data_IF_148382614340
#
_entry.id   IF_148382614340
#
_cell.length_a   1.000
_cell.length_b   1.000
_cell.length_c   1.000
_cell.angle_alpha   90.00
_cell.angle_beta   90.00
_cell.angle_gamma   90.00
#
_symmetry.space_group_name_H-M   'P 1'
#
loop_
_entity.id
_entity.type
_entity.pdbx_description
1 polymer ?
#
# COMPACT_ATOMS: atom_id res chain seq x y z
N UNK A 1 -14.08 -26.66 2.41
CA UNK A 1 -12.81 -26.43 2.08
C UNK A 1 -11.70 -25.46 2.61
N UNK A 2 -12.07 -24.63 3.39
CA UNK A 2 -10.94 -24.40 4.38
C UNK A 2 -11.29 -24.42 5.59
N UNK A 3 -10.68 -25.27 6.75
CA UNK A 3 -11.41 -24.98 7.84
C UNK A 3 -10.02 -24.75 9.13
N UNK A 4 -10.23 -23.67 9.59
CA UNK A 4 -9.36 -23.49 10.58
C UNK A 4 -9.85 -23.07 12.15
N UNK A 5 -8.86 -23.59 13.27
CA UNK A 5 -9.46 -23.64 14.61
C UNK A 5 -8.16 -23.28 15.24
N UNK A 6 -8.49 -22.13 16.05
CA UNK A 6 -7.63 -22.08 17.35
C UNK A 6 -6.51 -21.22 16.71
N UNK A 7 -6.68 -20.81 15.60
CA UNK A 7 -5.27 -20.01 15.01
C UNK A 7 -4.74 -19.26 15.65
N UNK A 8 -3.49 -19.12 16.12
CA UNK A 8 -2.44 -18.71 16.95
C UNK A 8 -1.17 -18.08 16.04
N UNK A 9 -0.69 -17.40 15.97
CA UNK A 9 0.72 -17.01 15.07
C UNK A 9 1.11 -15.71 15.76
N UNK A 10 2.71 -15.82 16.62
CA UNK A 10 2.97 -14.90 17.55
C UNK A 10 4.40 -14.61 16.33
N UNK A 11 4.93 -13.02 16.68
CA UNK A 11 6.54 -13.20 15.78
C UNK A 11 7.49 -12.33 17.16
N UNK A 12 8.40 -12.69 17.17
CA UNK A 12 9.39 -12.58 18.27
C UNK A 12 10.00 -11.02 18.12
N UNK A 13 9.61 -10.29 18.86
CA UNK A 13 10.23 -8.62 19.22
C UNK A 13 11.72 -8.95 19.66
N UNK A 14 12.91 -8.66 18.51
CA UNK A 14 14.11 -8.93 18.72
C UNK A 14 14.83 -6.95 18.87
N UNK A 15 15.89 -7.02 20.01
CA UNK A 15 16.58 -5.75 20.41
C UNK A 15 17.73 -5.81 18.82
N UNK A 16 18.28 -4.67 19.37
CA UNK A 16 19.31 -4.30 18.33
C UNK A 16 20.88 -5.72 18.22
N UNK A 17 20.62 -6.24 19.08
CA UNK A 17 22.23 -7.21 19.52
C UNK A 17 21.10 -8.77 18.77
N UNK A 18 19.87 -8.32 18.50
CA UNK A 18 18.86 -9.96 17.86
C UNK A 18 18.69 -10.73 19.25
N UNK A 19 18.40 -10.22 20.33
CA UNK A 19 17.79 -11.07 21.40
C UNK A 19 16.60 -10.53 21.66
N UNK A 20 16.01 -11.98 21.68
CA UNK A 20 14.60 -11.77 22.21
C UNK A 20 13.78 -11.11 23.57
N UNK A 21 13.24 -9.77 23.35
CA UNK A 21 13.00 -9.22 24.39
C UNK A 21 11.43 -8.99 24.09
N UNK A 22 10.57 -9.53 23.41
CA UNK A 22 9.22 -9.59 23.39
C UNK A 22 8.84 -10.73 22.44
N UNK A 23 7.08 -10.84 22.47
CA UNK A 23 6.51 -11.64 21.79
C UNK A 23 5.27 -10.62 21.17
N UNK A 24 4.89 -10.44 20.09
CA UNK A 24 3.58 -9.74 19.26
C UNK A 24 2.94 -11.00 18.62
N UNK A 25 1.44 -10.92 19.19
CA UNK A 25 0.83 -12.04 18.57
C UNK A 25 -0.56 -10.86 17.11
N UNK A 26 0.36 -11.41 16.06
CA UNK A 26 -0.05 -11.08 15.01
C UNK A 26 -1.67 -11.53 14.75
N UNK A 27 -2.04 -12.72 15.21
CA UNK A 27 -2.92 -13.76 14.82
C UNK A 27 -3.53 -14.47 16.02
N UNK A 28 -4.65 -14.19 17.17
CA UNK A 28 -4.48 -15.08 17.96
C UNK A 28 -5.88 -15.84 18.15
N UNK A 29 -6.36 -17.24 18.31
CA UNK A 29 -7.33 -17.68 18.78
C UNK A 29 -8.52 -17.44 17.42
N UNK A 30 -7.99 -17.73 16.31
CA UNK A 30 -9.06 -17.78 14.94
C UNK A 30 -9.52 -18.42 14.85
N UNK A 31 -10.74 -18.70 14.51
CA UNK A 31 -11.54 -19.47 13.82
C UNK A 31 -11.97 -18.95 12.65
N UNK A 32 -12.24 -20.00 11.33
CA UNK A 32 -12.42 -19.32 10.10
C UNK A 32 -13.10 -20.72 9.37
N UNK A 33 -13.97 -20.38 8.32
CA UNK A 33 -14.80 -21.74 7.29
C UNK A 33 -14.50 -20.65 6.21
N UNK A 34 -14.27 -21.43 5.19
CA UNK A 34 -14.31 -21.38 3.66
C UNK A 34 -14.95 -22.44 2.80
N UNK A 35 -16.09 -22.23 2.26
CA UNK A 35 -17.32 -23.31 1.21
C UNK A 35 -15.68 -23.65 0.24
N UNK A 36 -16.31 -24.19 -0.98
CA UNK A 36 -15.64 -24.21 -2.14
C UNK A 36 -16.54 -23.10 -3.28
N UNK A 37 -15.85 -22.19 -4.05
CA UNK A 37 -16.42 -21.45 -4.48
C UNK A 37 -17.28 -20.48 -3.86
N UNK A 38 -17.03 -19.81 -2.60
CA UNK A 38 -17.57 -18.84 -1.95
C UNK A 38 -16.67 -17.65 -2.02
N UNK A 39 -17.23 -16.38 -2.44
CA UNK A 39 -16.20 -15.26 -2.16
C UNK A 39 -16.54 -14.52 -0.72
N UNK A 40 -15.13 -14.64 -0.04
CA UNK A 40 -14.90 -14.23 1.72
C UNK A 40 -14.11 -12.81 1.16
N UNK A 41 -14.82 -11.80 2.34
CA UNK A 41 -13.68 -10.73 2.77
C UNK A 41 -12.99 -11.10 4.05
N UNK A 42 -11.94 -9.95 4.20
CA UNK A 42 -11.48 -10.15 5.36
C UNK A 42 -11.25 -8.66 5.84
N UNK A 43 -11.64 -8.36 6.48
CA UNK A 43 -11.73 -6.91 6.57
C UNK A 43 -11.30 -6.52 7.78
N UNK A 44 -10.10 -5.07 8.07
CA UNK A 44 -9.54 -4.54 9.10
C UNK A 44 -8.59 -3.72 8.91
N UNK A 45 -8.12 -3.18 10.24
CA UNK A 45 -7.47 -2.04 9.96
C UNK A 45 -6.01 -2.40 10.04
N UNK A 46 -5.30 -1.74 9.05
CA UNK A 46 -3.34 -2.08 9.45
C UNK A 46 -2.77 -2.64 10.60
N UNK A 47 -2.27 -3.44 10.51
CA UNK A 47 -1.52 -3.85 11.48
C UNK A 47 -2.67 -4.98 12.37
N UNK A 48 -4.19 -5.42 11.81
CA UNK A 48 -4.72 -6.68 12.31
C UNK A 48 -4.40 -7.81 12.64
N UNK A 49 -3.58 -8.27 11.87
CA UNK A 49 -3.23 -9.47 11.34
C UNK A 49 -3.43 -9.96 10.37
N UNK A 50 -4.49 -9.05 9.45
CA UNK A 50 -4.78 -10.06 8.18
C UNK A 50 -3.94 -10.54 7.06
N UNK A 51 -2.54 -10.27 6.91
CA UNK A 51 -1.45 -10.34 5.86
C UNK A 51 -0.96 -11.39 6.48
N UNK A 52 -1.05 -11.47 8.02
CA UNK A 52 -0.64 -12.62 8.63
C UNK A 52 -1.02 -13.88 8.31
N UNK A 53 -2.53 -13.54 8.62
CA UNK A 53 -3.78 -14.59 8.66
C UNK A 53 -3.76 -15.67 7.07
N UNK A 54 -3.61 -14.41 5.51
CA UNK A 54 -3.49 -14.92 4.62
C UNK A 54 -2.74 -15.65 4.22
N UNK A 55 -1.69 -15.85 4.82
CA UNK A 55 -0.35 -16.16 4.39
C UNK A 55 -0.29 -17.76 5.18
N UNK A 56 -0.77 -18.10 5.86
CA UNK A 56 -1.65 -19.48 6.58
C UNK A 56 -1.91 -20.10 5.45
N UNK A 57 -3.41 -19.24 5.15
CA UNK A 57 -4.07 -20.01 4.33
C UNK A 57 -3.44 -20.72 2.67
N UNK A 58 -2.14 -19.94 2.46
CA UNK A 58 -0.92 -20.82 1.51
C UNK A 58 -0.06 -21.34 2.06
N UNK A 59 0.20 -21.90 2.88
CA UNK A 59 1.18 -22.40 3.57
C UNK A 59 2.26 -21.42 3.73
N UNK A 60 2.65 -19.78 3.36
CA UNK A 60 3.85 -19.06 3.44
C UNK A 60 3.53 -19.46 5.15
N UNK A 61 2.85 -19.19 5.90
CA UNK A 61 3.83 -19.39 7.54
C UNK A 61 2.64 -20.63 8.28
N UNK A 62 3.16 -21.62 8.85
CA UNK A 62 2.68 -22.38 10.01
C UNK A 62 2.12 -22.05 11.15
N UNK A 63 1.08 -22.34 11.61
CA UNK A 63 0.53 -22.10 12.91
C UNK A 63 1.30 -22.01 13.88
N UNK A 64 1.25 -21.43 14.60
CA UNK A 64 2.02 -22.04 16.61
C UNK A 64 1.15 -22.92 17.38
N UNK A 65 -0.57 -22.07 16.89
CA UNK A 65 -0.96 -23.39 17.93
C UNK A 65 -2.27 -23.37 17.06
N UNK A 66 -3.45 -23.86 17.75
CA UNK A 66 -4.86 -24.02 16.83
C UNK A 66 -4.22 -25.50 15.10
N UNK A 67 -4.80 -25.30 14.45
CA UNK A 67 -4.93 -26.33 13.14
C UNK A 67 -5.61 -25.51 12.08
N UNK A 68 -5.17 -25.65 10.53
CA UNK A 68 -5.55 -25.17 9.74
C UNK A 68 -5.55 -26.33 8.60
N UNK A 69 -6.63 -26.84 8.21
CA UNK A 69 -7.12 -27.40 7.06
C UNK A 69 -7.40 -27.01 6.05
N UNK A 70 -7.04 -26.88 4.46
CA UNK A 70 -6.92 -26.59 3.57
C UNK A 70 -7.12 -27.90 2.44
N UNK A 71 -8.72 -28.34 1.97
CA UNK A 71 -8.46 -28.82 0.95
C UNK A 71 -8.23 -30.94 1.69
N UNK A 72 -8.81 -30.76 3.00
CA UNK A 72 -8.52 -32.35 3.55
C UNK A 72 -7.11 -31.98 3.92
N UNK A 73 -6.44 -31.45 4.06
CA UNK A 73 -4.86 -31.52 4.28
C UNK A 73 -4.31 -30.21 5.20
N UNK A 74 -3.88 -31.31 6.65
CA UNK A 74 -3.53 -30.26 7.37
C UNK A 74 -2.10 -29.36 7.27
N UNK A 75 -1.85 -28.57 7.54
CA UNK A 75 -1.15 -27.34 7.12
C UNK A 75 0.41 -27.62 8.36
N UNK A 76 0.22 -28.37 9.09
CA UNK A 76 1.12 -28.51 10.13
C UNK A 76 2.13 -29.76 9.73
N UNK A 77 1.89 -30.61 8.51
CA UNK A 77 2.64 -31.47 8.01
C UNK A 77 3.39 -30.73 6.52
N UNK A 78 4.52 -30.70 6.75
CA UNK A 78 5.69 -30.74 5.74
C UNK A 78 5.29 -30.86 4.31
N UNK A 79 5.13 -32.28 4.21
CA UNK A 79 4.71 -33.14 3.11
C UNK A 79 3.70 -32.29 2.21
N UNK A 80 2.77 -31.79 2.53
CA UNK A 80 1.75 -31.10 2.54
C UNK A 80 1.48 -29.91 1.61
N UNK A 81 2.49 -28.81 1.95
CA UNK A 81 2.97 -27.73 1.17
C UNK A 81 2.83 -27.25 0.28
N UNK A 82 3.67 -27.88 -0.73
CA UNK A 82 3.69 -28.23 -2.06
C UNK A 82 2.37 -28.19 -3.13
N UNK A 83 1.55 -29.15 -1.90
CA UNK A 83 0.22 -29.05 -2.36
C UNK A 83 -0.50 -28.16 -2.02
N UNK A 84 -0.99 -27.69 -0.79
CA UNK A 84 -1.46 -26.40 -0.62
C UNK A 84 -0.97 -25.23 -1.30
N UNK A 85 0.11 -24.95 -1.58
CA UNK A 85 0.29 -24.10 -2.31
C UNK A 85 -0.37 -24.12 -3.81
N UNK A 86 -0.08 -25.23 -4.51
CA UNK A 86 -1.09 -25.16 -5.79
C UNK A 86 -2.53 -25.25 -5.54
N UNK A 87 -3.18 -25.62 -4.72
CA UNK A 87 -4.73 -25.97 -4.53
C UNK A 87 -5.06 -24.24 -4.36
N UNK A 88 -4.01 -23.25 -3.44
CA UNK A 88 -4.40 -21.71 -3.20
C UNK A 88 -3.57 -20.46 -3.98
N UNK A 89 -3.66 -19.60 -4.52
CA UNK A 89 -2.95 -19.46 -5.07
C UNK A 89 -2.76 -18.26 -3.88
N UNK A 90 -1.86 -17.23 -4.13
CA UNK A 90 -1.64 -16.21 -3.56
C UNK A 90 -1.49 -14.58 -4.08
N UNK A 91 -2.02 -13.79 -4.07
CA UNK A 91 -1.52 -12.60 -5.14
C UNK A 91 -1.34 -11.05 -4.09
N UNK A 92 -0.09 -10.56 -4.02
CA UNK A 92 0.52 -9.90 -2.70
C UNK A 92 0.26 -8.33 -3.11
N UNK A 93 -0.04 -7.26 -2.05
CA UNK A 93 0.19 -5.96 -1.88
C UNK A 93 0.92 -5.79 -3.16
N UNK A 94 2.24 -5.96 -2.93
CA UNK A 94 3.09 -5.21 -3.99
C UNK A 94 3.03 -6.26 -5.18
N UNK A 95 3.08 -6.23 -6.06
CA UNK A 95 3.19 -7.37 -7.22
C UNK A 95 4.83 -7.07 -7.60
N UNK A 96 5.73 -6.41 -7.32
CA UNK A 96 7.34 -6.43 -7.81
C UNK A 96 7.92 -7.10 -6.86
N UNK A 97 7.05 -7.91 -5.66
CA UNK A 97 7.42 -8.61 -4.76
C UNK A 97 7.32 -10.15 -5.45
N UNK A 98 6.42 -10.17 -5.96
CA UNK A 98 5.77 -11.37 -6.65
C UNK A 98 6.77 -12.17 -8.32
N UNK A 99 6.26 -10.83 -8.42
CA UNK A 99 7.10 -10.96 -10.45
C UNK A 99 8.61 -11.37 -10.01
N UNK A 100 8.85 -12.55 -10.96
CA UNK A 100 10.10 -13.01 -11.26
C UNK A 100 11.08 -13.11 -12.52
N UNK A 101 9.80 -13.54 -13.15
CA UNK A 101 10.32 -13.56 -15.00
C UNK A 101 10.67 -12.18 -15.66
N UNK A 102 11.67 -11.92 -16.69
CA UNK A 102 11.76 -10.90 -17.29
C UNK A 102 10.65 -10.39 -18.50
N UNK A 103 9.76 -11.22 -18.52
CA UNK A 103 8.82 -11.02 -19.79
C UNK A 103 7.60 -11.70 -19.11
N UNK A 104 6.47 -11.08 -19.49
CA UNK A 104 5.08 -11.88 -18.88
C UNK A 104 5.38 -13.15 -19.29
N UNK A 105 5.51 -13.40 -20.26
CA UNK A 105 5.24 -15.05 -20.57
C UNK A 105 6.15 -16.02 -19.71
N UNK A 106 7.38 -15.41 -19.43
CA UNK A 106 8.49 -16.12 -18.47
C UNK A 106 7.64 -15.78 -16.91
N UNK A 107 7.05 -15.19 -16.51
CA UNK A 107 6.36 -15.12 -15.11
C UNK A 107 4.82 -16.22 -15.40
N UNK A 108 4.22 -16.04 -16.33
CA UNK A 108 3.27 -16.79 -15.94
C UNK A 108 3.77 -18.37 -16.03
N UNK A 109 4.72 -18.60 -17.03
CA UNK A 109 5.44 -19.83 -17.15
C UNK A 109 6.10 -20.23 -16.02
N UNK A 110 6.96 -19.87 -15.15
CA UNK A 110 7.39 -19.95 -13.66
C UNK A 110 6.78 -21.44 -12.90
N UNK A 111 5.73 -20.99 -12.76
CA UNK A 111 4.84 -22.00 -12.12
C UNK A 111 4.69 -23.18 -12.58
N UNK A 112 4.10 -23.04 -13.79
CA UNK A 112 3.99 -24.35 -14.67
C UNK A 112 5.17 -25.42 -14.64
N UNK A 113 6.32 -24.79 -15.26
CA UNK A 113 7.86 -25.32 -15.36
C UNK A 113 8.13 -25.87 -14.04
N UNK A 114 7.93 -25.47 -12.92
CA UNK A 114 7.93 -25.99 -11.45
C UNK A 114 7.06 -27.20 -11.33
N UNK A 115 6.45 -27.19 -11.94
CA UNK A 115 5.46 -28.46 -12.10
C UNK A 115 5.62 -29.40 -12.95
N UNK A 116 6.78 -29.30 -13.71
CA UNK A 116 7.00 -30.49 -15.14
C UNK A 116 6.28 -30.30 -16.23
N UNK A 117 5.44 -29.35 -16.38
CA UNK A 117 4.37 -29.16 -17.60
C UNK A 117 5.49 -29.46 -18.68
N UNK A 118 4.60 -30.19 -19.51
CA UNK A 118 5.41 -30.26 -21.40
C UNK A 118 5.64 -28.87 -21.83
N UNK A 119 6.16 -28.00 -22.97
CA UNK A 119 6.45 -26.32 -23.20
C UNK A 119 5.61 -26.57 -23.87
N UNK A 120 4.34 -27.55 -24.35
CA UNK A 120 3.55 -27.37 -25.74
C UNK A 120 2.37 -26.48 -24.45
N UNK A 121 1.68 -27.54 -23.01
CA UNK A 121 1.11 -27.26 -22.36
C UNK A 121 1.41 -25.63 -21.80
N UNK A 122 2.41 -25.61 -21.41
CA UNK A 122 3.10 -24.49 -20.79
C UNK A 122 2.58 -23.60 -21.70
N UNK A 123 2.90 -23.08 -22.87
CA UNK A 123 2.63 -22.03 -24.00
C UNK A 123 0.98 -21.68 -23.97
N UNK A 124 0.32 -22.93 -24.26
CA UNK A 124 -1.15 -22.65 -24.29
C UNK A 124 -1.73 -21.80 -22.96
N UNK A 125 -1.32 -22.34 -22.21
CA UNK A 125 -1.72 -21.80 -20.96
C UNK A 125 -1.34 -20.32 -20.25
N UNK A 126 -0.04 -20.70 -21.05
CA UNK A 126 0.50 -18.61 -20.51
C UNK A 126 -0.50 -17.98 -22.02
N UNK A 127 -0.93 -18.23 -23.01
CA UNK A 127 -2.34 -17.32 -23.97
C UNK A 127 -3.12 -17.53 -23.13
N UNK A 128 -3.64 -18.49 -22.35
CA UNK A 128 -4.95 -18.43 -22.07
C UNK A 128 -5.32 -17.30 -21.19
N UNK A 129 -3.99 -17.55 -19.85
CA UNK A 129 -4.15 -16.26 -19.30
C UNK A 129 -4.14 -15.32 -19.44
N UNK A 130 -2.43 -14.76 -19.86
CA UNK A 130 -3.19 -13.72 -20.87
C UNK A 130 -3.76 -12.83 -21.22
N UNK A 131 -4.27 -13.65 -22.08
CA UNK A 131 -6.00 -13.30 -22.93
C UNK A 131 -6.89 -12.83 -21.95
N UNK A 132 -6.88 -13.68 -20.53
CA UNK A 132 -7.68 -13.69 -19.92
C UNK A 132 -7.81 -11.88 -19.12
N UNK A 133 -6.69 -12.03 -18.58
CA UNK A 133 -6.29 -10.97 -17.88
C UNK A 133 -6.09 -9.45 -18.85
N UNK A 134 -6.20 -9.80 -20.15
CA UNK A 134 -5.85 -8.71 -20.92
C UNK A 134 -4.82 -8.33 -21.22
N UNK A 135 -3.83 -9.06 -21.22
CA UNK A 135 -2.04 -9.19 -21.39
C UNK A 135 -1.66 -9.39 -22.47
N UNK A 136 -2.56 -9.99 -23.39
CA UNK A 136 -2.25 -10.56 -24.41
C UNK A 136 -0.99 -10.07 -25.28
N UNK A 137 -1.09 -8.40 -25.84
CA UNK A 137 -0.56 -7.67 -26.09
C UNK A 137 0.94 -7.67 -25.64
N UNK A 138 1.23 -7.93 -24.14
CA UNK A 138 2.03 -7.61 -23.34
C UNK A 138 2.79 -8.78 -23.22
N UNK A 139 2.16 -9.78 -23.79
CA UNK A 139 3.39 -11.68 -23.72
C UNK A 139 5.02 -10.98 -23.33
N UNK A 140 5.56 -10.82 -24.64
CA UNK A 140 7.03 -10.77 -24.58
C UNK A 140 7.43 -8.99 -24.29
N UNK A 141 6.40 -8.72 -23.65
CA UNK A 141 7.03 -7.48 -22.64
C UNK A 141 7.86 -7.67 -22.00
N UNK A 142 8.95 -6.85 -21.03
CA UNK A 142 9.83 -6.81 -19.79
C UNK A 142 8.73 -6.29 -18.86
N UNK A 143 8.97 -7.34 -17.91
CA UNK A 143 7.40 -7.04 -16.61
C UNK A 143 8.12 -5.96 -15.75
N UNK A 144 9.14 -4.78 -15.62
CA UNK A 144 9.26 -3.56 -15.44
C UNK A 144 8.93 -2.33 -16.20
N UNK A 145 8.31 -2.78 -17.35
CA UNK A 145 8.01 -1.93 -18.57
C UNK A 145 6.41 -1.81 -18.11
N UNK A 146 5.94 -2.47 -17.44
CA UNK A 146 4.48 -2.50 -17.29
C UNK A 146 3.96 -1.73 -16.34
N UNK A 147 3.04 -1.20 -16.35
CA UNK A 147 1.73 -0.38 -15.33
C UNK A 147 1.92 -1.11 -13.83
N UNK A 148 1.65 -0.71 -13.18
CA UNK A 148 1.26 -1.20 -11.33
C UNK A 148 0.37 -1.95 -11.75
N UNK A 149 -1.05 -1.67 -12.29
CA UNK A 149 -2.42 -2.05 -12.79
C UNK A 149 -1.78 -3.41 -13.70
N UNK A 150 -1.10 -3.49 -14.30
CA UNK A 150 -0.81 -4.75 -15.23
C UNK A 150 0.06 -5.40 -14.42
N UNK A 151 0.94 -4.85 -13.80
CA UNK A 151 2.09 -5.94 -12.63
C UNK A 151 0.56 -6.48 -12.03
N UNK A 152 -0.13 -5.94 -11.37
CA UNK A 152 -0.96 -6.58 -10.46
C UNK A 152 -1.86 -7.76 -11.37
N UNK A 153 -2.32 -7.01 -12.45
CA UNK A 153 -3.22 -8.17 -13.43
C UNK A 153 -2.45 -9.67 -13.77
N UNK A 154 -0.87 -9.41 -13.96
CA UNK A 154 0.18 -9.96 -14.28
C UNK A 154 -0.04 -11.64 -13.10
N UNK A 155 -0.01 -10.90 -11.84
CA UNK A 155 0.34 -11.40 -10.47
C UNK A 155 -0.79 -12.29 -10.56
N UNK A 156 -2.00 -12.25 -10.48
CA UNK A 156 -3.31 -13.06 -11.16
C UNK A 156 -3.11 -14.33 -12.02
N UNK A 157 -2.61 -13.27 -13.44
CA UNK A 157 -2.44 -14.22 -14.52
C UNK A 157 -1.28 -15.61 -13.86
N UNK A 158 -0.09 -15.52 -13.62
CA UNK A 158 0.84 -16.68 -13.03
C UNK A 158 0.33 -17.13 -11.68
N UNK A 159 -0.78 -16.21 -10.89
CA UNK A 159 -1.14 -17.02 -9.73
C UNK A 159 -2.58 -18.63 -10.60
N UNK A 160 -3.45 -17.98 -11.05
CA UNK A 160 -4.47 -18.69 -11.98
C UNK A 160 -3.85 -19.79 -13.20
N UNK A 161 -2.64 -19.39 -13.72
CA UNK A 161 -2.05 -20.58 -14.46
C UNK A 161 -1.93 -21.57 -13.48
N UNK A 162 -1.63 -21.97 -12.67
CA UNK A 162 -1.61 -23.30 -11.81
C UNK A 162 -2.54 -24.05 -11.76
N UNK A 163 -3.96 -23.27 -11.95
CA UNK A 163 -5.55 -23.66 -11.77
C UNK A 163 -5.66 -23.76 -10.51
N UNK A 164 -5.58 -22.72 -9.66
CA UNK A 164 -5.82 -23.12 -8.06
C UNK A 164 -7.62 -23.19 -7.46
N UNK A 165 -7.98 -23.78 -6.81
CA UNK A 165 -9.19 -23.70 -6.16
C UNK A 165 -9.81 -22.84 -5.52
N UNK A 166 -8.49 -21.54 -4.77
CA UNK A 166 -8.69 -21.04 -4.26
C UNK A 166 -7.71 -19.98 -4.60
N UNK A 167 -8.25 -18.48 -4.56
CA UNK A 167 -6.99 -17.18 -4.90
C UNK A 167 -7.24 -16.58 -3.60
N UNK A 168 -6.29 -16.16 -2.89
CA UNK A 168 -5.93 -14.70 -1.61
C UNK A 168 -5.62 -13.64 -2.39
N UNK A 169 -6.36 -12.93 -2.01
CA UNK A 169 -5.91 -11.31 -2.53
C UNK A 169 -5.67 -10.37 -1.70
N UNK A 170 -4.39 -10.35 -0.66
CA UNK A 170 -3.68 -9.82 -0.05
C UNK A 170 -3.55 -8.37 -0.09
N UNK A 171 -4.70 -7.51 0.03
CA UNK A 171 -4.58 -5.96 -0.46
C UNK A 171 -4.36 -5.76 -1.71
N UNK A 172 -4.64 -6.39 -2.78
CA UNK A 172 -4.24 -6.47 -4.58
C UNK A 172 -4.59 -4.81 -4.62
N UNK A 173 -5.86 -3.86 -4.58
CA UNK A 173 -6.11 -3.03 -5.05
C UNK A 173 -5.48 -1.92 -4.44
N UNK A 174 -4.88 -1.87 -3.51
CA UNK A 174 -4.16 -0.59 -2.35
C UNK A 174 -3.37 -0.04 -3.45
N UNK A 175 -2.62 0.04 -4.11
CA UNK A 175 -1.70 0.34 -5.13
C UNK A 175 -2.06 0.71 -6.45
N UNK A 176 -3.31 0.36 -6.55
CA UNK A 176 -3.90 0.64 -7.96
C UNK A 176 -4.81 2.50 -8.02
N UNK A 177 -5.03 2.95 -8.54
CA UNK A 177 -5.93 4.16 -9.23
C UNK A 177 -7.53 3.62 -8.98
N UNK A 178 -7.98 4.38 -9.14
CA UNK A 178 -9.92 3.76 -8.87
C UNK A 178 -10.16 3.32 -9.99
N UNK A 179 -9.70 3.15 -11.18
CA UNK A 179 -10.06 2.67 -12.38
C UNK A 179 -9.45 1.33 -12.61
N UNK A 180 -8.00 1.79 -11.88
CA UNK A 180 -7.13 -0.02 -12.08
C UNK A 180 -8.00 -1.23 -11.37
N UNK A 181 -8.34 -0.25 -9.69
CA UNK A 181 -9.15 -1.48 -8.57
C UNK A 181 -10.58 -1.84 -9.18
N UNK A 182 -10.79 -1.03 -10.00
CA UNK A 182 -12.66 -1.67 -10.37
C UNK A 182 -12.22 -2.47 -11.62
N UNK A 183 -11.22 -2.04 -12.51
CA UNK A 183 -10.99 -3.25 -13.60
C UNK A 183 -10.17 -4.48 -12.91
N UNK A 184 -9.59 -4.25 -11.55
CA UNK A 184 -8.80 -5.52 -11.48
C UNK A 184 -10.15 -6.35 -10.87
N UNK A 185 -11.13 -5.67 -9.76
CA UNK A 185 -12.68 -6.62 -9.17
C UNK A 185 -13.74 -7.33 -9.86
N UNK A 186 -13.54 -6.54 -11.50
CA UNK A 186 -14.47 -6.93 -12.17
C UNK A 186 -13.52 -8.46 -12.37
N UNK A 187 -12.25 -8.27 -13.05
CA UNK A 187 -11.78 -10.12 -13.26
C UNK A 187 -11.84 -10.50 -12.28
N UNK A 188 -11.50 -10.37 -10.78
CA UNK A 188 -11.68 -11.50 -10.30
C UNK A 188 -12.92 -11.84 -9.72
N UNK A 189 -14.35 -11.32 -9.83
CA UNK A 189 -16.03 -11.32 -10.40
C UNK A 189 -15.60 -12.26 -11.26
N UNK A 190 -15.42 -12.17 -12.20
CA UNK A 190 -15.27 -13.00 -13.51
C UNK A 190 -14.64 -14.38 -13.00
N UNK A 191 -13.89 -14.44 -12.47
CA UNK A 191 -12.75 -15.73 -12.24
C UNK A 191 -13.92 -16.52 -11.32
N UNK A 192 -14.11 -15.80 -10.41
CA UNK A 192 -15.21 -16.28 -9.27
C UNK A 192 -16.38 -16.95 -10.07
N UNK A 193 -17.12 -16.30 -11.11
CA UNK A 193 -18.26 -17.01 -11.84
C UNK A 193 -18.57 -17.97 -12.15
N UNK A 194 -17.00 -17.60 -13.68
CA UNK A 194 -16.67 -18.52 -14.83
C UNK A 194 -15.70 -20.23 -14.31
N UNK A 195 -14.88 -19.70 -13.36
CA UNK A 195 -14.28 -20.98 -13.13
C UNK A 195 -14.44 -21.48 -11.13
N UNK A 196 -15.58 -21.25 -10.85
CA UNK A 196 -16.34 -21.36 -9.30
C UNK A 196 -15.21 -21.07 -8.70
N UNK A 197 -13.95 -20.47 -8.88
CA UNK A 197 -12.67 -20.40 -7.50
C UNK A 197 -13.48 -19.75 -6.56
N UNK A 198 -13.10 -20.38 -5.32
CA UNK A 198 -13.06 -19.81 -4.13
C UNK A 198 -12.43 -18.46 -3.88
N UNK A 199 -12.96 -17.45 -3.70
CA UNK A 199 -11.84 -16.04 -3.63
C UNK A 199 -12.03 -15.65 -1.78
N UNK A 200 -10.87 -14.78 -1.79
CA UNK A 200 -10.43 -14.50 -0.29
C UNK A 200 -9.97 -13.00 -0.52
N UNK A 201 -10.74 -12.35 -0.19
CA UNK A 201 -10.25 -10.63 -0.32
C UNK A 201 -9.65 -10.54 1.20
N UNK A 202 -8.42 -10.04 1.28
CA UNK A 202 -8.07 -8.68 2.37
C UNK A 202 -7.93 -7.85 1.94
N UNK A 203 -8.88 -6.64 2.57
CA UNK A 203 -8.84 -5.68 2.55
C UNK A 203 -9.18 -5.09 3.67
N UNK A 204 -9.07 -3.47 3.59
CA UNK A 204 -9.84 -2.58 4.49
C UNK A 204 -10.80 -1.96 4.18
N UNK A 205 -11.29 -1.85 2.61
CA UNK A 205 -12.35 -1.02 2.23
C UNK A 205 -13.19 -1.86 2.29
N UNK A 206 -14.50 -1.53 2.32
CA UNK A 206 -15.92 -1.72 3.13
C UNK A 206 -16.50 -1.99 1.87
N UNK A 207 -16.08 -0.93 0.72
CA UNK A 207 -16.68 -0.92 -1.07
C UNK A 207 -16.31 -2.15 -1.40
N UNK A 208 -15.16 -3.13 -0.99
CA UNK A 208 -14.65 -4.39 -1.90
C UNK A 208 -15.30 -5.34 -0.68
N UNK A 209 -15.41 -5.39 0.11
CA UNK A 209 -16.04 -6.35 1.11
C UNK A 209 -17.80 -6.57 0.75
N UNK A 210 -18.11 -5.78 0.28
CA UNK A 210 -19.86 -5.08 -0.29
C UNK A 210 -19.96 -6.56 -1.16
N UNK A 211 -18.79 -7.05 -2.12
CA UNK A 211 -19.13 -7.67 -3.11
C UNK A 211 -19.07 -9.57 -2.77
N UNK A 212 -18.78 -9.58 -1.16
CA UNK A 212 -18.53 -10.81 -0.76
C UNK A 212 -19.82 -11.69 -0.36
N UNK A 213 -19.95 -13.00 -0.28
CA UNK A 213 -21.00 -13.62 0.25
C UNK A 213 -20.98 -14.18 1.98
N UNK A 214 -19.48 -13.42 2.43
CA UNK A 214 -19.20 -13.55 3.94
C UNK A 214 -18.40 -12.32 4.13
N UNK A 215 -17.97 -12.22 5.43
CA UNK A 215 -17.23 -11.11 5.80
C UNK A 215 -16.59 -11.38 7.12
N UNK A 216 -15.72 -11.48 7.52
CA UNK A 216 -14.98 -11.76 8.63
C UNK A 216 -14.28 -10.25 9.15
N UNK A 217 -14.57 -9.60 10.02
CA UNK A 217 -13.82 -8.42 10.69
C UNK A 217 -12.57 -9.07 11.69
N UNK A 218 -11.61 -8.84 11.16
CA UNK A 218 -10.40 -9.19 12.43
C UNK A 218 -10.20 -7.03 13.08
N UNK A 219 -9.78 -7.51 13.91
CA UNK A 219 -8.98 -6.76 14.75
C UNK A 219 -8.62 -6.75 16.21
N UNK A 220 -7.56 -5.91 16.48
CA UNK A 220 -6.46 -6.67 17.48
C UNK A 220 -6.19 -8.11 17.49
N UNK A 221 -6.06 -8.82 16.10
CA UNK A 221 -5.64 -10.56 16.07
C UNK A 221 -6.44 -11.44 16.58
N UNK A 222 -7.77 -11.01 16.59
CA UNK A 222 -8.76 -11.68 16.97
C UNK A 222 -10.13 -11.48 15.60
N UNK A 223 -10.78 -12.35 15.17
CA UNK A 223 -12.00 -12.36 14.16
C UNK A 223 -12.87 -11.77 15.44
N UNK A 224 -13.33 -10.34 15.11
CA UNK A 224 -14.58 -9.48 16.28
C UNK A 224 -15.64 -10.09 15.46
N UNK A 225 -16.51 -9.40 14.37
CA UNK A 225 -17.52 -9.98 13.91
C UNK A 225 -17.34 -11.04 12.39
N UNK A 226 -18.14 -11.75 12.54
CA UNK A 226 -18.83 -12.41 11.06
C UNK A 226 -19.85 -12.58 10.67
N UNK A 227 -20.61 -12.91 9.32
CA UNK A 227 -21.55 -12.66 8.65
C UNK A 227 -21.71 -12.24 7.23
N UNK A 228 -22.95 -12.29 6.72
CA UNK A 228 -23.49 -11.44 5.74
C UNK A 228 -22.78 -10.34 5.32
N UNK A 229 -22.75 -9.16 4.25
CA UNK A 229 -22.53 -8.00 4.23
C UNK A 229 -23.40 -7.19 5.05
N UNK A 230 -24.81 -7.76 4.65
CA UNK A 230 -25.78 -7.04 5.07
C UNK A 230 -25.98 -6.98 6.82
N UNK A 231 -25.68 -7.83 7.57
CA UNK A 231 -25.52 -8.45 8.67
C UNK A 231 -24.54 -8.05 9.39
N UNK A 232 -23.42 -7.58 8.97
CA UNK A 232 -21.95 -7.45 9.39
C UNK A 232 -21.66 -5.68 9.28
N UNK A 233 -22.63 -4.97 8.28
CA UNK A 233 -22.24 -3.68 8.07
C UNK A 233 -23.74 -2.94 8.54
N UNK A 234 -24.33 -3.28 9.39
CA UNK A 234 -25.61 -2.39 9.19
C UNK A 234 -25.48 -1.53 10.56
N UNK A 235 -24.42 -2.00 11.18
CA UNK A 235 -23.82 -0.93 12.87
C UNK A 235 -23.15 -0.47 12.56
N UNK A 236 -22.70 0.86 12.12
CA UNK A 236 -22.19 1.36 11.54
C UNK A 236 -21.28 2.12 13.04
N UNK A 237 -21.79 1.96 13.89
CA UNK A 237 -21.11 2.57 15.33
C UNK A 237 -20.30 1.89 15.79
N UNK A 238 -20.10 0.56 15.31
CA UNK A 238 -19.73 -0.67 15.44
C UNK A 238 -18.03 -1.02 14.55
N UNK A 239 -19.00 -0.50 13.19
CA UNK A 239 -17.78 -0.30 12.55
C UNK A 239 -16.52 0.50 12.67
N UNK A 240 -16.72 1.96 12.89
CA UNK A 240 -15.78 3.17 13.53
C UNK A 240 -14.99 2.18 14.36
N UNK A 241 -15.61 2.02 15.69
CA UNK A 241 -14.91 1.36 16.43
C UNK A 241 -13.82 0.16 16.06
N UNK A 242 -13.92 -0.39 15.37
CA UNK A 242 -13.00 -1.29 14.26
C UNK A 242 -12.05 -0.78 13.85
N UNK A 243 -12.27 0.94 13.78
CA UNK A 243 -11.51 1.80 12.82
C UNK A 243 -11.36 1.77 11.12
N UNK A 244 -12.83 1.25 10.98
CA UNK A 244 -13.08 0.93 9.06
C UNK A 244 -13.83 2.02 8.93
N UNK A 245 -13.19 2.73 7.51
CA UNK A 245 -13.56 3.82 6.96
C UNK A 245 -14.62 3.50 6.15
N UNK A 246 -16.07 4.12 6.77
CA UNK A 246 -17.85 3.86 6.21
C UNK A 246 -17.74 4.43 4.87
N UNK A 247 -18.25 3.87 4.03
CA UNK A 247 -18.61 4.67 2.44
C UNK A 247 -19.68 5.56 2.80
N UNK A 248 -19.65 6.68 2.30
CA UNK A 248 -20.57 7.67 2.77
C UNK A 248 -22.13 7.36 1.96
N UNK A 249 -22.10 6.37 1.35
CA UNK A 249 -23.96 5.74 0.40
C UNK A 249 -23.89 5.18 2.10
N UNK A 250 -23.17 4.62 2.46
CA UNK A 250 -24.03 3.87 3.92
C UNK A 250 -23.75 4.77 5.25
N UNK A 251 -22.94 5.67 4.99
CA UNK A 251 -23.45 7.08 6.36
C UNK A 251 -24.60 7.78 6.11
N UNK A 252 -25.18 8.00 4.58
CA UNK A 252 -26.10 8.96 4.25
C UNK A 252 -27.45 7.61 4.26
N UNK A 253 -27.81 6.03 4.04
CA UNK A 253 -28.40 5.22 4.14
C UNK A 253 -28.85 5.61 6.11
N UNK A 254 -27.88 5.16 6.87
CA UNK A 254 -27.88 5.66 8.40
C UNK A 254 -28.29 6.52 9.05
N UNK A 255 -28.67 7.82 8.05
CA UNK A 255 -28.79 8.98 8.43
C UNK A 255 -27.68 9.82 9.33
N UNK A 256 -26.48 9.47 9.12
CA UNK A 256 -25.39 9.65 9.61
C UNK A 256 -25.21 11.24 8.74
N UNK A 257 -24.71 12.51 9.24
CA UNK A 257 -24.93 13.84 8.81
C UNK A 257 -23.22 13.39 7.77
N UNK A 258 -23.78 13.76 6.44
CA UNK A 258 -21.95 13.84 5.63
C UNK A 258 -21.61 15.33 5.34
N UNK A 259 -21.19 15.61 6.27
CA UNK A 259 -20.11 16.85 6.55
C UNK A 259 -18.81 17.19 5.81
N UNK A 260 -19.19 16.61 4.92
CA UNK A 260 -17.66 16.68 3.59
C UNK A 260 -16.47 18.23 4.03
N UNK A 261 -17.47 19.42 4.54
CA UNK A 261 -17.10 20.43 4.08
C UNK A 261 -16.82 20.96 5.64
N UNK A 262 -17.08 20.35 6.98
CA UNK A 262 -17.14 20.67 8.01
C UNK A 262 -16.08 20.36 9.07
N UNK A 263 -15.77 18.69 8.61
CA UNK A 263 -14.93 18.03 9.00
C UNK A 263 -13.66 18.52 8.76
N UNK A 264 -13.41 18.71 7.17
CA UNK A 264 -12.29 19.26 6.55
C UNK A 264 -11.91 20.97 7.07
N UNK A 265 -13.17 21.63 7.11
CA UNK A 265 -12.69 22.78 8.06
C UNK A 265 -12.51 22.76 9.48
N UNK A 266 -13.19 21.90 10.04
CA UNK A 266 -12.55 21.79 11.54
C UNK A 266 -11.05 21.36 11.70
N UNK A 267 -10.59 19.83 10.67
CA UNK A 267 -9.14 20.18 11.20
C UNK A 267 -8.23 20.98 10.29
N UNK A 268 -9.04 21.97 9.67
CA UNK A 268 -7.75 23.09 8.71
C UNK A 268 -8.23 24.30 10.24
N UNK A 269 -8.83 24.33 10.95
CA UNK A 269 -8.96 25.63 11.94
C UNK A 269 -8.30 25.07 13.21
N UNK A 270 -8.22 23.77 13.55
CA UNK A 270 -6.92 23.10 14.48
C UNK A 270 -5.81 24.06 14.21
N UNK A 271 -5.48 23.48 12.82
CA UNK A 271 -3.97 23.36 12.64
C UNK A 271 -3.54 24.73 12.90
N UNK A 272 -4.48 25.68 12.21
CA UNK A 272 -4.39 27.29 11.84
C UNK A 272 -4.45 28.06 13.61
N UNK A 273 -4.96 27.89 14.23
CA UNK A 273 -4.72 27.96 15.89
C UNK A 273 -4.02 27.12 16.50
N UNK A 274 -3.22 26.31 16.28
CA UNK A 274 -1.97 25.71 16.81
C UNK A 274 -1.24 26.40 16.51
N UNK A 275 -0.87 27.32 15.43
CA UNK A 275 -0.08 28.04 13.83
C UNK A 275 0.34 29.17 14.39
N UNK A 276 -0.88 29.92 15.77
CA UNK A 276 -0.84 31.15 15.48
C UNK A 276 -1.03 31.99 14.78
N UNK A 277 -1.78 32.03 13.88
CA UNK A 277 -1.57 32.97 12.71
C UNK A 277 -2.95 32.87 12.30
N UNK A 278 -3.30 34.20 12.91
CA UNK A 278 -5.21 35.11 11.88
C UNK A 278 -5.81 34.31 11.38
N UNK A 279 -6.67 34.34 12.07
CA UNK A 279 -8.26 33.75 11.49
C UNK A 279 -9.16 34.60 11.22
N UNK A 280 -8.59 36.07 11.26
CA UNK A 280 -9.66 37.09 10.81
C UNK A 280 -10.32 37.51 9.43
N UNK A 281 -9.73 36.83 8.30
CA UNK A 281 -10.44 37.37 7.06
C UNK A 281 -10.87 36.11 6.43
N UNK A 282 -11.48 35.22 6.61
CA UNK A 282 -11.83 34.50 5.87
C UNK A 282 -13.52 35.29 5.55
N UNK A 283 -13.59 36.53 4.73
CA UNK A 283 -14.73 36.72 4.14
C UNK A 283 -14.03 36.97 2.52
N UNK A 284 -15.54 36.23 1.87
CA UNK A 284 -15.58 36.40 0.63
C UNK A 284 -14.16 37.07 -0.31
N UNK A 285 -13.26 36.54 -1.32
CA UNK A 285 -12.89 36.46 -2.88
C UNK A 285 -11.69 35.73 -2.70
N UNK A 286 -11.85 34.75 -4.03
CA UNK A 286 -10.54 33.53 -3.99
C UNK A 286 -9.99 34.24 -4.99
N UNK A 287 -9.43 35.75 -5.49
CA UNK A 287 -8.39 36.42 -5.98
C UNK A 287 -7.80 37.21 -5.39
N UNK A 288 -7.73 37.40 -4.02
CA UNK A 288 -7.37 38.45 -3.28
C UNK A 288 -6.01 38.35 -2.47
N UNK A 289 -6.20 36.57 -1.90
CA UNK A 289 -5.57 36.50 -1.27
C UNK A 289 -4.04 36.01 -1.74
N UNK A 290 -4.03 35.49 -2.83
CA UNK A 290 -2.56 35.27 -3.75
C UNK A 290 -1.34 36.16 -3.88
N UNK A 291 -1.87 37.39 -4.16
CA UNK A 291 -1.30 38.24 -3.54
C UNK A 291 -0.02 39.36 -2.53
N UNK A 292 -0.23 38.28 -1.42
CA UNK A 292 -0.09 38.15 0.15
C UNK A 292 1.19 37.36 0.55
N UNK A 293 0.84 36.27 0.35
CA UNK A 293 1.78 35.09 0.24
C UNK A 293 3.01 34.89 -0.98
N UNK A 294 4.27 34.57 0.01
CA UNK A 294 5.22 34.66 -0.68
C UNK A 294 5.41 32.72 -1.54
N UNK A 295 5.90 32.95 -2.73
CA UNK A 295 5.77 31.54 -3.91
C UNK A 295 6.93 31.04 -3.48
N UNK A 296 6.70 29.71 -2.73
CA UNK A 296 7.61 28.89 -2.11
C UNK A 296 8.50 28.14 -3.31
N UNK A 297 7.58 27.64 -4.35
CA UNK A 297 7.77 26.67 -5.11
C UNK A 297 7.02 27.40 -6.62
N UNK A 298 7.84 27.64 -7.45
CA UNK A 298 7.76 27.73 -9.42
C UNK A 298 8.03 26.86 -10.27
N UNK A 299 7.30 26.16 -10.54
CA UNK A 299 7.63 25.64 -12.13
C UNK A 299 7.31 26.48 -13.42
N UNK A 300 8.41 26.52 -14.11
CA UNK A 300 7.99 27.84 -15.49
C UNK A 300 8.44 26.50 -16.73
N UNK A 301 7.84 26.03 -17.63
CA UNK A 301 7.54 25.21 -18.64
C UNK A 301 8.63 23.97 -18.27
N UNK A 302 7.88 23.37 -17.19
CA UNK A 302 8.94 21.88 -17.34
C UNK A 302 8.60 21.21 -17.97
N UNK A 303 9.62 20.34 -18.55
CA UNK A 303 9.34 19.07 -19.56
C UNK A 303 10.23 17.92 -18.80
N UNK A 304 9.80 17.03 -18.71
CA UNK A 304 10.65 15.84 -18.87
C UNK A 304 10.19 14.30 -19.56
N UNK A 305 11.07 13.32 -19.88
CA UNK A 305 10.79 12.27 -21.03
C UNK A 305 12.02 11.56 -20.12
N UNK A 306 11.16 10.11 -19.81
CA UNK A 306 12.25 8.64 -19.80
C UNK A 306 12.55 8.05 -20.94
N UNK A 307 13.74 8.04 -20.99
CA UNK A 307 14.00 6.75 -22.27
C UNK A 307 14.08 5.07 -21.87
N UNK A 308 13.11 4.73 -22.69
CA UNK A 308 12.45 2.85 -22.48
C UNK A 308 13.93 2.52 -23.72
N UNK A 309 15.19 1.93 -23.84
CA UNK A 309 15.58 1.50 -24.72
C UNK A 309 15.77 3.24 -25.86
N UNK A 310 15.07 2.46 -27.11
CA UNK A 310 14.51 3.58 -28.06
C UNK A 310 13.63 4.42 -28.13
N UNK A 311 12.45 3.74 -27.21
CA UNK A 311 11.41 4.56 -27.05
C UNK A 311 11.23 5.81 -26.09
N UNK A 312 11.28 7.14 -26.42
CA UNK A 312 10.71 7.91 -25.62
C UNK A 312 9.58 8.24 -24.49
N UNK A 313 9.41 8.38 -24.21
CA UNK A 313 7.98 8.30 -22.84
C UNK A 313 7.94 9.57 -22.32
N UNK A 314 7.12 10.50 -22.69
CA UNK A 314 6.94 11.88 -22.48
C UNK A 314 6.19 12.17 -21.20
N UNK A 315 6.62 12.53 -19.60
CA UNK A 315 6.10 12.28 -18.55
C UNK A 315 5.43 13.26 -17.96
N UNK A 316 6.11 15.02 -18.14
CA UNK A 316 5.73 15.65 -17.60
C UNK A 316 5.63 16.32 -19.17
N UNK A 317 5.14 17.34 -19.61
CA UNK A 317 4.58 18.60 -20.96
C UNK A 317 4.30 19.91 -20.59
N UNK A 318 5.30 20.78 -20.33
CA UNK A 318 5.01 22.30 -20.56
C UNK A 318 4.31 22.36 -18.96
N UNK A 319 4.93 21.76 -18.39
CA UNK A 319 4.60 22.44 -16.77
C UNK A 319 4.66 23.65 -16.07
N UNK A 320 3.57 24.47 -15.94
CA UNK A 320 3.17 25.59 -14.87
C UNK A 320 2.68 25.44 -13.32
N UNK A 321 3.34 25.43 -12.72
CA UNK A 321 2.86 25.58 -11.01
C UNK A 321 3.72 26.32 -10.73
N UNK A 322 2.58 27.13 -9.37
CA UNK A 322 3.01 28.23 -8.14
C UNK A 322 2.06 27.34 -7.36
N UNK A 323 3.37 27.57 -5.98
CA UNK A 323 3.10 27.16 -4.53
C UNK A 323 3.31 27.93 -3.69
N UNK A 324 2.29 28.41 -3.12
CA UNK A 324 2.75 29.83 -1.84
C UNK A 324 2.81 28.88 -0.33
N UNK A 325 3.43 30.27 0.02
CA UNK A 325 3.27 29.80 1.65
C UNK A 325 2.41 29.28 2.66
N UNK A 326 2.20 28.13 3.26
CA UNK A 326 0.68 27.96 3.96
C UNK A 326 0.06 27.32 2.96
N UNK A 327 0.31 26.82 1.75
CA UNK A 327 -0.39 26.03 0.78
C UNK A 327 -0.72 24.95 0.84
N UNK A 328 -1.92 23.59 0.77
CA UNK A 328 -1.74 22.55 0.86
C UNK A 328 -2.30 22.24 -0.68
N UNK A 329 -1.52 21.35 -1.32
CA UNK A 329 -1.98 21.06 -2.88
C UNK A 329 -1.76 19.75 -3.13
N UNK A 330 -2.93 19.81 -3.87
CA UNK A 330 -3.06 17.91 -4.24
C UNK A 330 -2.90 17.89 -5.63
N UNK A 331 -2.05 17.41 -5.80
CA UNK A 331 -1.91 16.54 -7.59
C UNK A 331 -2.79 15.39 -7.70
N UNK A 332 -3.60 15.52 -8.34
CA UNK A 332 -4.96 14.56 -8.96
C UNK A 332 -4.62 13.78 -10.06
N UNK A 333 -4.68 12.71 -10.38
CA UNK A 333 -3.99 12.13 -11.90
C UNK A 333 -3.89 10.62 -11.72
N UNK A 334 -4.20 10.04 -12.92
CA UNK A 334 -4.30 8.30 -13.30
C UNK A 334 -2.94 7.77 -12.73
N UNK A 335 -2.17 6.74 -12.19
CA UNK A 335 -1.21 6.03 -12.41
C UNK A 335 -0.33 6.47 -13.86
N UNK A 336 0.95 6.52 -13.64
CA UNK A 336 1.51 7.35 -14.70
C UNK A 336 1.56 8.33 -15.17
N UNK A 337 0.91 9.21 -14.85
CA UNK A 337 0.68 10.44 -15.06
C UNK A 337 1.48 11.63 -14.47
N UNK A 338 2.58 11.56 -14.00
CA UNK A 338 3.78 11.80 -14.27
C UNK A 338 3.79 12.61 -12.69
N UNK A 339 2.90 12.60 -11.91
CA UNK A 339 2.84 13.08 -10.28
C UNK A 339 4.10 12.49 -9.65
N UNK A 340 4.19 11.60 -9.32
CA UNK A 340 5.67 11.29 -9.00
C UNK A 340 6.73 12.06 -9.24
N UNK A 341 7.44 12.13 -11.04
CA UNK A 341 8.02 12.77 -11.27
C UNK A 341 8.14 13.99 -10.98
N UNK A 342 7.04 15.02 -10.91
CA UNK A 342 6.87 15.93 -10.80
C UNK A 342 7.37 16.02 -9.62
N UNK A 343 6.99 16.02 -8.14
CA UNK A 343 7.29 16.31 -6.69
C UNK A 343 8.90 15.72 -7.08
N UNK A 344 9.31 14.79 -7.31
CA UNK A 344 10.89 14.27 -7.56
C UNK A 344 11.69 15.73 -8.29
N UNK A 345 10.97 16.70 -8.78
CA UNK A 345 11.77 17.75 -9.23
C UNK A 345 11.94 18.63 -8.47
N UNK A 346 10.68 18.78 -7.41
CA UNK A 346 11.05 19.74 -6.69
C UNK A 346 12.14 19.23 -5.63
N UNK A 347 12.38 18.26 -5.34
CA UNK A 347 13.52 17.94 -4.38
C UNK A 347 14.84 17.90 -5.27
N UNK A 348 14.88 18.27 -6.52
CA UNK A 348 16.17 18.16 -7.13
C UNK A 348 16.49 16.43 -6.98
N UNK A 349 15.46 15.48 -6.79
CA UNK A 349 16.03 14.09 -7.26
C UNK A 349 16.53 13.83 -8.80
N UNK A 350 15.71 14.15 -9.50
CA UNK A 350 15.59 14.38 -10.91
C UNK A 350 15.62 16.46 -11.52
N UNK A 351 16.36 16.14 -12.66
CA UNK A 351 16.51 17.55 -13.48
C UNK A 351 15.65 17.50 -14.51
N UNK A 352 15.00 18.56 -14.65
CA UNK A 352 14.16 19.03 -15.54
C UNK A 352 14.87 19.11 -17.30
N UNK A 353 14.45 18.44 -18.45
CA UNK A 353 15.20 18.77 -19.09
C UNK A 353 14.97 19.94 -20.30
N UNK A 354 13.94 20.33 -20.02
CA UNK A 354 13.48 21.72 -20.31
C UNK A 354 12.50 22.84 -18.81
N UNK A 355 12.76 23.78 -19.20
CA UNK A 355 12.23 24.20 -18.53
C UNK A 355 13.13 25.11 -16.75
N UNK A 356 12.48 25.58 -15.88
CA UNK A 356 13.08 26.05 -14.95
C UNK A 356 12.35 25.37 -13.49
N UNK A 357 12.75 25.30 -12.24
CA UNK A 357 11.96 24.66 -10.95
C UNK A 357 13.05 25.69 -10.29
N UNK A 358 11.97 26.14 -9.24
CA UNK A 358 12.70 27.75 -8.60
C UNK A 358 12.09 27.48 -7.19
N UNK A 359 13.17 27.23 -6.34
CA UNK A 359 12.77 27.27 -4.66
C UNK A 359 13.06 28.90 -4.22
N UNK A 360 12.15 29.17 -3.24
CA UNK A 360 11.95 30.55 -3.05
C UNK A 360 13.04 31.69 -3.93
N UNK A 361 12.16 31.54 -4.85
CA UNK A 361 12.76 32.21 -6.02
C UNK A 361 14.35 32.17 -6.35
N UNK A 362 15.46 30.71 -6.25
CA UNK A 362 16.58 30.82 -6.07
C UNK A 362 15.92 29.17 -7.53
N UNK A 363 16.93 29.55 -8.61
CA UNK A 363 16.94 28.11 -9.68
C UNK A 363 17.56 27.13 -9.06
N UNK A 364 16.61 25.81 -8.95
CA UNK A 364 17.28 24.50 -8.34
C UNK A 364 18.28 24.08 -9.45
N UNK A 365 18.28 24.25 -10.53
CA UNK A 365 19.15 23.82 -10.71
C UNK A 365 20.66 24.32 -10.83
N UNK A 366 20.79 25.63 -11.02
CA UNK A 366 21.79 26.12 -10.28
C UNK A 366 22.48 25.86 -8.81
N UNK A 367 21.84 25.81 -8.03
CA UNK A 367 22.22 25.09 -6.77
C UNK A 367 23.55 24.25 -6.75
N UNK A 368 24.51 24.62 -6.07
CA UNK A 368 25.45 23.45 -6.38
C UNK A 368 25.57 22.76 -5.58
N UNK A 369 25.21 22.88 -3.74
CA UNK A 369 24.59 22.04 -2.78
C UNK A 369 23.53 21.66 -2.12
N UNK A 370 23.32 20.50 -2.92
CA UNK A 370 21.78 19.79 -2.81
C UNK A 370 21.04 19.82 -1.40
N UNK A 371 22.06 19.77 -0.39
CA UNK A 371 21.72 19.57 1.00
C UNK A 371 21.19 21.21 1.40
N UNK A 372 21.38 22.14 0.64
CA UNK A 372 20.66 23.15 1.22
C UNK A 372 19.01 23.49 0.43
N UNK A 373 18.68 22.79 -1.06
CA UNK A 373 17.52 22.38 -1.10
C UNK A 373 16.87 21.15 0.13
N UNK A 374 17.35 19.87 -0.27
CA UNK A 374 16.87 18.83 0.63
C UNK A 374 16.38 19.47 2.26
N UNK A 375 17.20 20.20 2.60
CA UNK A 375 17.16 20.74 4.43
C UNK A 375 15.04 21.56 4.27
N UNK A 376 15.37 22.14 3.01
CA UNK A 376 13.66 22.98 2.99
C UNK A 376 12.64 22.24 2.79
N UNK A 377 12.54 21.15 1.89
CA UNK A 377 12.09 20.06 1.48
C UNK A 377 11.82 19.07 2.05
N UNK A 378 11.31 18.57 2.54
CA UNK A 378 10.80 16.89 3.12
C UNK A 378 10.53 16.08 1.76
N UNK A 379 10.90 15.05 1.53
CA UNK A 379 10.02 14.35 0.60
C UNK A 379 9.74 12.71 1.48
N UNK A 380 8.78 12.33 1.36
CA UNK A 380 8.40 11.11 1.77
C UNK A 380 7.67 10.46 0.29
N UNK A 381 8.60 9.15 -0.17
CA UNK A 381 8.05 8.12 -1.21
C UNK A 381 7.33 7.16 -0.50
N UNK A 382 6.30 6.58 -1.72
CA UNK A 382 5.08 5.82 -1.86
C UNK A 382 5.70 4.92 -1.17
N UNK A 383 6.66 3.85 -0.89
CA UNK A 383 6.88 2.85 0.38
C UNK A 383 7.92 3.61 1.07
N UNK A 384 7.95 3.57 2.51
CA UNK A 384 8.48 3.92 3.23
C UNK A 384 9.44 2.77 3.54
N UNK A 385 9.30 1.56 3.02
CA UNK A 385 10.83 0.66 3.42
C UNK A 385 11.68 0.99 2.49
N UNK A 386 11.75 1.83 1.19
CA UNK A 386 12.55 2.45 0.57
C UNK A 386 13.46 3.43 0.97
N UNK A 387 13.03 3.75 1.97
CA UNK A 387 14.00 4.81 2.94
C UNK A 387 14.35 4.46 4.51
N UNK A 388 14.26 3.31 4.89
CA UNK A 388 14.73 3.01 5.72
C UNK A 388 16.31 2.08 5.61
N UNK A 389 17.06 2.11 6.72
CA UNK A 389 18.74 1.73 6.33
C UNK A 389 19.52 1.68 7.33
N UNK A 390 18.97 2.12 8.39
CA UNK A 390 19.41 2.16 9.74
C UNK A 390 18.89 1.01 10.66
N UNK A 391 19.72 0.71 11.77
CA UNK A 391 19.36 -0.44 12.64
C UNK A 391 18.54 -0.49 13.75
N UNK A 392 18.37 0.99 13.89
CA UNK A 392 16.77 1.31 14.92
C UNK A 392 16.06 2.73 14.87
N UNK A 393 15.10 2.48 14.85
CA UNK A 393 14.39 3.71 14.44
C UNK A 393 14.74 5.40 15.18
N UNK A 394 15.13 5.43 16.13
CA UNK A 394 15.72 6.52 16.75
C UNK A 394 17.24 6.93 15.95
N UNK A 395 17.94 6.46 15.57
CA UNK A 395 19.11 6.40 14.54
C UNK A 395 18.90 6.65 12.98
N UNK A 396 17.19 6.16 12.50
CA UNK A 396 17.21 6.43 11.27
C UNK A 396 16.72 7.74 11.34
N UNK A 397 15.97 8.50 12.42
CA UNK A 397 15.49 9.58 12.11
C UNK A 397 16.71 10.76 12.48
N UNK A 398 17.48 10.13 12.93
CA UNK A 398 19.01 11.24 13.64
C UNK A 398 20.00 11.38 12.29
N UNK A 399 19.64 10.35 11.51
CA UNK A 399 20.55 10.25 10.02
C UNK A 399 20.92 11.75 9.29
N UNK A 400 18.99 12.24 8.93
CA UNK A 400 19.11 13.26 8.47
C UNK A 400 19.73 15.15 9.14
N UNK A 401 19.46 15.11 10.78
CA UNK A 401 20.05 16.25 11.27
C UNK A 401 21.63 15.72 11.07
N UNK A 402 22.08 14.87 11.55
CA UNK A 402 23.19 14.46 11.60
C UNK A 402 24.02 15.03 10.09
N UNK A 403 23.60 14.64 8.95
CA UNK A 403 24.34 14.83 7.44
C UNK A 403 24.52 16.32 7.51
N UNK A 404 23.07 16.98 7.92
CA UNK A 404 23.09 18.93 8.02
C UNK A 404 23.95 19.49 8.98
N UNK A 405 24.55 18.88 9.95
CA UNK A 405 26.04 19.24 10.38
C UNK A 405 25.41 19.44 12.16
N UNK A 406 24.08 18.74 12.59
CA UNK A 406 24.01 19.10 13.70
C UNK A 406 24.65 17.95 14.64
N UNK A 407 25.10 18.41 15.79
CA UNK A 407 25.59 17.36 16.97
C UNK A 407 25.35 16.22 16.92
N UNK A 408 26.03 14.85 17.86
CA UNK A 408 25.15 13.82 18.28
C UNK A 408 23.97 13.75 18.84
N UNK A 409 23.99 14.50 20.00
CA UNK A 409 23.17 15.31 21.35
C UNK A 409 21.95 16.20 20.47
N UNK A 410 22.39 16.71 20.18
CA UNK A 410 21.28 17.88 19.23
C UNK A 410 20.69 17.08 18.25
N UNK A 411 20.96 15.88 17.26
CA UNK A 411 20.12 15.42 17.02
C UNK A 411 19.56 14.17 17.44
N UNK A 412 19.86 13.59 18.33
CA UNK A 412 18.84 12.63 18.97
C UNK A 412 17.96 13.32 19.81
N UNK A 413 18.10 14.75 20.60
CA UNK A 413 17.18 15.30 21.04
C UNK A 413 15.85 15.94 19.84
N UNK A 414 16.40 15.88 18.92
CA UNK A 414 15.38 16.55 17.65
C UNK A 414 14.71 15.46 16.91
N UNK A 415 15.47 14.13 16.89
CA UNK A 415 14.43 13.01 16.75
C UNK A 415 13.39 12.80 17.68
N UNK A 416 14.33 12.97 18.70
CA UNK A 416 13.06 12.09 19.77
C UNK A 416 12.08 13.57 19.87
N UNK A 417 11.99 14.24 19.80
CA UNK A 417 11.05 15.60 19.84
C UNK A 417 10.29 14.93 18.18
N UNK A 418 10.76 14.57 17.18
CA UNK A 418 10.45 14.60 16.07
C UNK A 418 9.47 13.09 15.95
N UNK A 419 9.55 12.17 16.54
CA UNK A 419 8.99 10.95 16.74
C UNK A 419 7.67 11.17 18.38
N UNK A 420 8.00 11.75 18.81
CA UNK A 420 7.00 12.50 20.02
C UNK A 420 5.52 13.50 19.46
N UNK A 421 6.45 14.38 18.43
CA UNK A 421 5.62 14.56 17.15
C UNK A 421 4.29 14.21 16.60
N UNK A 422 4.62 13.03 16.05
CA UNK A 422 4.08 12.33 15.21
C UNK A 422 3.95 11.04 15.66
N UNK A 423 4.04 11.26 17.40
CA UNK A 423 3.16 10.23 17.94
C UNK A 423 3.58 8.23 17.90
N UNK A 424 4.89 8.38 17.90
CA UNK A 424 5.80 7.30 17.77
C UNK A 424 6.17 6.84 19.13
N UNK A 425 5.49 6.59 20.19
CA UNK A 425 6.05 6.03 21.17
C UNK A 425 7.68 5.43 21.43
N UNK A 426 7.95 6.06 22.57
CA UNK A 426 9.58 6.25 22.93
C UNK A 426 9.92 4.52 23.24
N UNK A 427 8.81 3.85 23.42
CA UNK A 427 9.21 2.41 23.51
C UNK A 427 10.33 1.34 22.37
N UNK A 428 9.97 2.24 20.92
CA UNK A 428 9.93 2.24 19.92
C UNK A 428 11.64 2.37 19.00
N UNK A 429 12.40 3.52 19.95
CA UNK A 429 13.14 3.82 19.67
C UNK A 429 14.64 3.35 19.18
N UNK A 430 14.57 1.79 20.15
CA UNK A 430 15.71 1.38 19.90
C UNK A 430 15.11 -0.12 19.02
N UNK A 431 14.04 -0.30 18.76
CA UNK A 431 13.49 -1.57 17.84
C UNK A 431 14.03 -1.08 15.99
N UNK A 432 14.22 -1.99 15.97
CA UNK A 432 14.05 -2.10 13.98
C UNK A 432 13.12 -1.26 13.26
N UNK A 433 13.53 -0.23 12.37
CA UNK A 433 12.53 0.54 11.61
C UNK A 433 11.64 -0.70 10.90
N UNK A 434 12.22 -1.71 10.75
CA UNK A 434 11.45 -2.84 9.72
C UNK A 434 10.73 -4.17 10.37
N UNK A 435 10.86 -3.59 11.89
CA UNK A 435 9.53 -4.53 12.66
C UNK A 435 8.18 -3.52 12.88
N UNK A 436 8.37 -2.56 12.20
CA UNK A 436 7.47 -1.34 12.63
C UNK A 436 6.47 -1.73 11.42
N UNK A 437 5.11 -1.37 12.30
CA UNK A 437 3.86 -1.79 11.38
C UNK A 437 3.96 -0.73 10.15
N UNK A 438 3.51 -0.90 9.26
CA UNK A 438 3.52 0.55 7.86
C UNK A 438 3.33 1.58 7.85
N UNK A 439 1.83 1.86 9.22
CA UNK A 439 2.06 2.96 9.49
C UNK A 439 2.92 3.81 10.31
N UNK A 440 3.34 3.19 11.45
CA UNK A 440 4.65 3.45 12.37
C UNK A 440 5.80 3.47 11.19
N UNK A 441 5.88 3.40 10.25
CA UNK A 441 7.29 3.12 8.93
C UNK A 441 6.77 4.47 8.46
N UNK A 442 5.81 4.83 8.22
CA UNK A 442 5.47 6.10 7.21
C UNK A 442 5.58 7.21 8.15
N UNK A 443 5.25 7.41 9.62
CA UNK A 443 4.72 8.26 10.27
C UNK A 443 6.33 8.24 10.77
N UNK A 444 7.55 7.95 11.04
CA UNK A 444 8.60 7.85 11.53
C UNK A 444 9.85 8.56 10.83
N UNK A 445 8.89 8.89 9.24
CA UNK A 445 9.51 9.42 7.71
C UNK A 445 9.37 11.16 7.94
N UNK A 446 8.11 11.35 8.66
CA UNK A 446 7.40 12.85 8.18
C UNK A 446 8.27 13.83 8.72
N UNK A 447 8.98 13.90 9.73
CA UNK A 447 9.80 15.04 10.00
C UNK A 447 11.16 14.61 10.53
#
# INVERSE_FOLDING_TARGET
FINIKGLSHKFNIKDKDGNKVGENWAVKDVDFLADKGEMIAILGRNGSGKSTFARHLNGLLVPHEGTVIIGGQDLSKVSVLSSIRRQVGMVFQNPDNQIVGNTLAEDVGFGLENLGMSSADIWDKIDEMLELTGLAAYKYSNTSRISGGQKQRLAIASAMAMTPECIVLDEATSMLDPQGARDMLELVQKLHREKNITVIMVTHKISEALMADRVYILDNSKIVAEGTPEDVFTDVERLKKYGLEIPVRMKLEAGIPVDICSEYKKKHLQISQDAGVLADHIGDSGNSLSNLRRCIVELQNVSYSYMNGNEEYKALSDIDLKIYEGQVVSVIGQTGSGKSTLLQMINKLIAPQSGHVYLYETDVQRVRNIKDIRRRIGYVFQFPESQLFENTVLKDVMYGPINFGMSKEEAERAAENALDLVGVPKKYADYSPFELSGGLKTVSYTH
#
